data_IF_255861919175
#
_entry.id   IF_255861919175
#
_cell.length_a   1.000
_cell.length_b   1.000
_cell.length_c   1.000
_cell.angle_alpha   90.00
_cell.angle_beta   90.00
_cell.angle_gamma   90.00
#
_symmetry.space_group_name_H-M   'P 1'
#
loop_
_entity.id
_entity.type
_entity.pdbx_description
1 polymer ?
#
# COMPACT_ATOMS: atom_id res chain seq x y z
N UNK A 1 0.34 13.16 10.50
CA UNK A 1 0.09 11.51 10.27
C UNK A 1 -1.11 11.24 8.70
N UNK A 2 -1.45 11.79 8.41
CA UNK A 2 -1.99 12.34 7.11
C UNK A 2 -0.46 12.16 6.12
N UNK A 3 0.61 13.03 6.59
CA UNK A 3 1.81 13.31 5.56
C UNK A 3 2.54 12.01 5.60
N UNK A 4 2.35 10.52 6.36
CA UNK A 4 3.22 9.82 6.72
C UNK A 4 1.84 8.78 5.81
N UNK A 5 0.93 8.60 5.43
CA UNK A 5 -0.06 7.93 4.68
C UNK A 5 0.60 8.46 3.18
N UNK A 6 0.59 9.64 3.02
CA UNK A 6 0.89 10.18 1.49
C UNK A 6 2.22 9.73 1.52
N UNK A 7 3.05 9.94 2.31
CA UNK A 7 4.47 9.48 1.60
C UNK A 7 4.14 7.79 1.42
N UNK A 8 3.71 7.13 2.15
CA UNK A 8 3.74 5.89 1.69
C UNK A 8 3.38 5.58 0.44
N UNK A 9 1.89 5.93 0.48
CA UNK A 9 1.41 6.23 -1.23
C UNK A 9 2.09 6.42 -2.22
N UNK A 10 2.83 7.75 -2.32
CA UNK A 10 3.91 7.87 -3.29
C UNK A 10 5.08 6.78 -3.96
N UNK A 11 5.58 6.46 -2.46
CA UNK A 11 6.67 6.00 -2.52
C UNK A 11 5.87 4.66 -3.45
N UNK A 12 5.07 4.53 -2.70
CA UNK A 12 4.41 2.69 -3.33
C UNK A 12 3.92 2.83 -5.13
N UNK A 13 3.59 4.05 -5.50
CA UNK A 13 3.36 4.42 -6.86
C UNK A 13 4.53 5.20 -7.87
N UNK A 14 5.79 5.56 -6.74
CA UNK A 14 7.15 5.83 -7.54
C UNK A 14 7.66 3.90 -7.90
N UNK A 15 7.95 3.40 -6.80
CA UNK A 15 8.70 2.02 -6.76
C UNK A 15 7.29 0.81 -7.56
N UNK A 16 6.50 1.34 -7.92
CA UNK A 16 5.36 0.82 -8.65
C UNK A 16 5.35 -0.93 -8.02
N UNK A 17 5.23 -0.97 -6.63
CA UNK A 17 5.41 -2.40 -5.76
C UNK A 17 4.36 -2.16 -5.13
N UNK A 18 3.31 -3.75 -5.34
CA UNK A 18 2.69 -3.93 -4.19
C UNK A 18 3.07 -4.17 -2.43
N UNK A 19 2.28 -3.43 -1.81
CA UNK A 19 2.72 -3.63 -0.25
C UNK A 19 1.36 -4.49 0.50
N UNK A 20 1.43 -4.93 1.63
CA UNK A 20 0.45 -5.71 2.64
C UNK A 20 -0.14 -4.28 3.47
N UNK A 21 -1.67 -4.52 3.73
CA UNK A 21 -1.79 -3.28 4.60
C UNK A 21 -1.04 -3.53 5.70
N UNK A 22 -0.93 -4.21 6.57
CA UNK A 22 -0.16 -4.71 7.88
C UNK A 22 1.49 -4.20 7.65
N UNK A 23 1.71 -4.47 6.84
CA UNK A 23 3.03 -3.75 6.58
C UNK A 23 3.13 -2.40 6.42
N UNK A 24 2.15 -1.69 5.78
CA UNK A 24 1.99 -0.13 5.84
C UNK A 24 1.96 0.49 6.99
N UNK A 25 0.56 -0.54 7.53
CA UNK A 25 -0.18 0.42 8.71
C UNK A 25 0.92 0.53 10.02
N UNK A 26 1.66 -0.86 10.30
CA UNK A 26 2.72 -1.19 11.17
C UNK A 26 4.05 0.03 10.99
N UNK A 27 4.31 0.10 9.59
CA UNK A 27 5.31 1.25 9.30
C UNK A 27 4.88 3.21 9.92
N UNK A 28 3.83 2.94 9.96
CA UNK A 28 3.81 4.49 9.82
C UNK A 28 2.80 4.49 11.50
N UNK A 29 2.55 3.41 12.06
CA UNK A 29 2.21 3.23 13.52
C UNK A 29 0.49 3.40 13.46
N UNK A 30 -0.26 2.70 12.54
CA UNK A 30 -1.60 2.49 12.82
C UNK A 30 -2.27 1.02 12.67
N UNK A 31 -3.40 0.76 12.54
CA UNK A 31 -4.01 -0.43 12.71
C UNK A 31 -4.42 -0.69 11.15
N UNK A 32 -4.38 -1.45 10.31
CA UNK A 32 -4.52 -1.67 9.04
C UNK A 32 -5.95 -1.35 8.79
N UNK A 33 -7.21 -1.39 9.43
CA UNK A 33 -8.51 -0.96 9.57
C UNK A 33 -8.22 1.03 9.24
N UNK A 34 -7.32 1.34 10.52
CA UNK A 34 -7.66 2.67 10.23
C UNK A 34 -7.01 3.24 9.09
N UNK A 35 -5.76 2.56 8.70
CA UNK A 35 -5.35 2.69 6.97
C UNK A 35 -6.08 2.60 6.14
N UNK A 36 -6.99 1.70 6.13
CA UNK A 36 -7.80 1.59 4.99
C UNK A 36 -8.83 2.68 4.51
N UNK A 37 -9.31 3.09 6.38
CA UNK A 37 -10.33 4.17 6.14
C UNK A 37 -9.79 5.69 5.92
N UNK A 38 -8.62 5.64 5.95
CA UNK A 38 -7.73 6.91 5.62
C UNK A 38 -7.52 7.31 3.72
N UNK A 39 -7.43 5.93 3.79
CA UNK A 39 -7.15 6.01 2.01
C UNK A 39 -8.36 6.07 1.04
N UNK A 40 -9.71 5.73 1.94
CA UNK A 40 -10.61 6.36 0.99
C UNK A 40 -10.99 5.70 -0.03
N UNK A 41 -11.69 6.52 -1.04
CA UNK A 41 -12.27 5.25 -2.36
C UNK A 41 -11.17 4.72 -2.79
N UNK A 42 -11.48 3.67 -3.55
CA UNK A 42 -10.25 3.13 -4.61
C UNK A 42 -10.11 3.61 -6.07
N UNK A 43 -8.91 3.79 -6.19
CA UNK A 43 -8.02 4.34 -7.46
C UNK A 43 -6.97 3.51 -7.34
N UNK A 44 -6.19 4.31 -9.09
CA UNK A 44 -4.98 3.53 -8.74
C UNK A 44 -4.01 3.53 -8.08
N UNK A 45 -3.84 4.81 -7.22
CA UNK A 45 -2.93 5.04 -6.61
C UNK A 45 -2.50 4.81 -5.50
N UNK A 46 -3.62 4.18 -4.82
CA UNK A 46 -4.28 3.27 -3.35
C UNK A 46 -4.23 1.42 -3.88
N UNK A 47 -4.29 1.24 -5.29
CA UNK A 47 -4.16 -0.47 -5.29
C UNK A 47 -3.59 -1.14 -5.24
N UNK A 48 -2.47 -0.31 -4.67
CA UNK A 48 -0.69 -0.96 -4.08
C UNK A 48 -0.81 -1.38 -2.91
N UNK A 49 -1.90 -1.06 -1.97
CA UNK A 49 -2.42 -1.98 -0.80
C UNK A 49 -3.06 -3.49 -0.96
N UNK A 50 -2.72 -4.66 -0.72
CA UNK A 50 -3.33 -6.10 -0.60
C UNK A 50 -3.21 -6.43 0.21
N UNK A 51 -4.42 -7.45 -0.37
CA UNK A 51 -4.29 -8.50 1.08
C UNK A 51 -2.66 -9.52 1.78
N UNK A 52 -2.61 -9.62 2.92
CA UNK A 52 -1.73 -10.85 2.66
C UNK A 52 -1.78 -11.89 2.58
N UNK A 53 -3.46 -12.27 2.24
CA UNK A 53 -3.14 -13.85 1.95
C UNK A 53 -3.73 -13.73 0.04
N UNK A 54 -4.37 -13.06 -0.06
CA UNK A 54 -4.49 -12.81 -1.91
C UNK A 54 -3.43 -12.19 -2.70
N UNK A 55 -2.63 -11.39 -2.15
CA UNK A 55 -1.94 -10.72 -2.92
C UNK A 55 -2.45 -9.41 -3.92
N UNK A 56 -3.95 -9.26 -3.75
CA UNK A 56 -5.17 -9.20 -4.39
C UNK A 56 -5.35 -7.24 -3.77
N UNK A 57 -5.70 -5.94 -4.04
CA UNK A 57 -6.07 -5.19 -3.72
C UNK A 57 -7.90 -5.66 -3.64
N UNK A 58 -8.34 -5.51 -2.69
CA UNK A 58 -9.80 -5.65 -1.53
C UNK A 58 -10.71 -4.82 -2.35
N UNK A 59 -11.48 -5.21 -3.13
CA UNK A 59 -13.14 -4.54 -3.64
C UNK A 59 -12.30 -3.57 -4.61
N UNK A 60 -11.55 -3.30 -5.28
CA UNK A 60 -10.97 -2.82 -6.76
C UNK A 60 -11.66 -3.41 -8.00
N UNK A 61 -12.61 -2.93 -8.98
CA UNK A 61 -12.30 -3.36 -10.56
C UNK A 61 -11.82 -3.07 -11.42
N UNK A 62 -11.08 -3.61 -12.30
CA UNK A 62 -9.74 -3.60 -13.38
C UNK A 62 -9.83 -2.57 -13.52
N UNK A 63 -10.72 -1.26 -14.07
CA UNK A 63 -10.26 -0.02 -13.89
C UNK A 63 -9.68 0.41 -13.16
N UNK A 64 -10.03 0.50 -11.71
CA UNK A 64 -9.35 0.94 -10.50
C UNK A 64 -8.22 0.43 -9.40
N UNK A 65 -7.64 -0.83 -10.92
CA UNK A 65 -6.07 -1.02 -10.34
C UNK A 65 -5.35 -0.34 -11.16
N UNK A 66 -4.00 -0.01 -10.62
CA UNK A 66 -2.92 0.47 -11.32
C UNK A 66 -2.68 -0.70 -12.99
N UNK A 67 -2.27 -0.11 -13.71
CA UNK A 67 -1.99 -0.56 -15.16
C UNK A 67 -0.78 -1.41 -14.68
N UNK A 68 0.19 -1.12 -14.27
CA UNK A 68 1.35 -1.78 -13.37
C UNK A 68 1.08 -2.31 -12.06
N UNK A 69 0.45 -2.80 -11.65
CA UNK A 69 0.34 -3.80 -10.36
C UNK A 69 0.71 -4.79 -10.27
N UNK A 70 0.71 -5.52 -11.33
CA UNK A 70 1.20 -6.99 -11.36
C UNK A 70 2.52 -6.82 -12.45
N UNK A 71 3.05 -6.05 -12.66
CA UNK A 71 4.25 -5.64 -13.40
C UNK A 71 5.27 -6.29 -12.58
N UNK A 72 5.35 -6.83 -11.06
CA UNK A 72 6.57 -7.52 -10.29
C UNK A 72 5.84 -8.43 -9.27
N UNK A 73 5.96 -9.45 -9.25
CA UNK A 73 5.86 -10.59 -8.07
C UNK A 73 5.95 -10.49 -6.75
N UNK A 74 6.64 -9.46 -6.40
CA UNK A 74 7.50 -8.88 -5.24
C UNK A 74 6.16 -8.09 -4.55
N UNK A 75 6.05 -8.66 -2.99
CA UNK A 75 5.36 -7.84 -2.33
C UNK A 75 5.78 -7.61 -1.57
N UNK A 76 5.71 -6.13 -0.71
CA UNK A 76 6.37 -5.71 0.26
C UNK A 76 5.66 -6.17 1.71
N UNK A 77 5.55 -7.20 2.84
CA UNK A 77 5.08 -8.02 3.73
C UNK A 77 5.59 -7.42 4.66
N UNK A 78 6.43 -6.72 5.28
CA UNK A 78 7.32 -6.22 6.00
C UNK A 78 7.73 -4.61 6.62
N UNK A 79 7.11 -4.15 7.92
CA UNK A 79 7.61 -2.59 7.54
C UNK A 79 8.90 -2.26 7.93
N UNK A 80 9.86 -3.12 8.27
CA UNK A 80 11.13 -2.61 8.28
C UNK A 80 11.53 -2.21 7.11
N UNK A 81 10.75 -2.68 5.61
CA UNK A 81 11.35 -2.09 4.48
C UNK A 81 10.88 -0.69 4.05
N UNK A 82 9.72 -0.38 4.54
CA UNK A 82 8.84 1.14 4.23
C UNK A 82 9.89 1.87 5.27
N UNK A 83 10.12 1.20 6.56
CA UNK A 83 11.03 2.36 7.57
C UNK A 83 12.39 2.65 7.36
N UNK A 84 12.68 1.84 6.53
CA UNK A 84 14.20 2.05 6.22
C UNK A 84 14.43 3.05 4.93
N UNK A 85 13.40 2.83 3.87
CA UNK A 85 13.53 3.31 2.84
C UNK A 85 12.56 4.83 3.03
N UNK A 86 11.49 4.64 3.96
CA UNK A 86 11.35 6.33 4.16
C UNK A 86 11.74 7.06 5.22
N UNK A 87 12.45 6.62 6.12
CA UNK A 87 13.39 7.50 7.05
C UNK A 87 12.22 7.75 8.24
N UNK A 88 10.73 6.31 8.75
CA UNK A 88 9.94 6.43 9.44
C UNK A 88 10.37 6.30 10.52
#
# INVERSE_FOLDING_TARGET
MQDKITMVVDYLNEVKTRCTFNAAAEAIGITSQALKKQLGEPRPEVSWFVSPTSGEPMRYTDSEKHPELYRTTRIITSAKVLKRNLEL
#
